data_IF_522187552241
#
_entry.id   IF_522187552241
#
_cell.length_a   1.000
_cell.length_b   1.000
_cell.length_c   1.000
_cell.angle_alpha   90.00
_cell.angle_beta   90.00
_cell.angle_gamma   90.00
#
_symmetry.space_group_name_H-M   'P 1'
#
loop_
_entity.id
_entity.type
_entity.pdbx_description
1 polymer ?
#
# COMPACT_ATOMS: atom_id res chain seq x y z
N UNK A 1 -45.40 9.67 -37.33
CA UNK A 1 -45.17 7.92 -36.86
C UNK A 1 -43.82 7.64 -37.07
N UNK A 2 -43.18 8.62 -38.39
CA UNK A 2 -41.46 8.46 -38.77
C UNK A 2 -40.71 9.20 -37.39
N UNK A 3 -41.05 10.76 -37.34
CA UNK A 3 -40.17 11.57 -36.07
C UNK A 3 -40.15 10.68 -34.97
N UNK A 4 -40.81 9.81 -34.56
CA UNK A 4 -41.40 9.27 -33.09
C UNK A 4 -40.70 7.89 -32.90
N UNK A 5 -40.18 7.52 -34.41
CA UNK A 5 -39.26 6.14 -34.57
C UNK A 5 -37.67 6.58 -34.22
N UNK A 6 -37.55 7.74 -35.12
CA UNK A 6 -36.20 8.44 -35.21
C UNK A 6 -35.97 8.66 -33.77
N UNK A 7 -36.83 9.37 -33.15
CA UNK A 7 -36.28 10.05 -31.70
C UNK A 7 -35.89 8.67 -30.78
N UNK A 8 -36.86 7.64 -30.50
CA UNK A 8 -36.83 6.38 -29.91
C UNK A 8 -35.37 5.82 -30.21
N UNK A 9 -34.88 5.59 -31.60
CA UNK A 9 -33.51 5.18 -31.88
C UNK A 9 -32.46 5.77 -31.69
N UNK A 10 -32.93 7.25 -31.33
CA UNK A 10 -31.90 8.08 -30.92
C UNK A 10 -31.63 7.94 -29.17
N UNK A 11 -32.25 7.87 -28.64
CA UNK A 11 -32.24 8.27 -27.45
C UNK A 11 -31.77 6.64 -27.12
N UNK A 12 -32.35 5.49 -27.43
CA UNK A 12 -31.89 4.19 -27.35
C UNK A 12 -30.50 4.08 -27.08
N UNK A 13 -30.00 4.36 -28.66
CA UNK A 13 -28.93 4.61 -28.99
C UNK A 13 -27.41 5.53 -27.57
N UNK A 14 -28.02 6.71 -27.55
CA UNK A 14 -27.53 7.24 -26.36
C UNK A 14 -27.50 6.76 -25.12
N UNK A 15 -28.87 6.12 -24.86
CA UNK A 15 -28.54 5.39 -23.18
C UNK A 15 -27.96 4.12 -23.44
N UNK A 16 -27.80 3.35 -24.23
CA UNK A 16 -26.48 2.53 -24.95
C UNK A 16 -25.06 3.27 -24.73
N UNK A 17 -24.79 4.15 -25.75
CA UNK A 17 -23.15 4.96 -25.55
C UNK A 17 -23.15 5.03 -23.66
N UNK A 18 -23.96 5.68 -22.92
CA UNK A 18 -23.25 5.93 -21.71
C UNK A 18 -23.58 4.74 -20.95
N UNK A 19 -24.50 3.65 -20.68
CA UNK A 19 -24.35 2.48 -20.42
C UNK A 19 -22.55 1.39 -21.08
N UNK A 20 -22.15 1.48 -21.95
CA UNK A 20 -20.80 1.14 -22.12
C UNK A 20 -19.91 2.27 -21.73
N UNK A 21 -19.88 3.33 -21.62
CA UNK A 21 -18.55 3.90 -20.79
C UNK A 21 -19.19 3.61 -19.15
N UNK A 22 -20.33 3.60 -18.76
CA UNK A 22 -19.77 3.34 -17.05
C UNK A 22 -19.36 1.74 -17.15
N UNK A 23 -20.12 0.76 -18.00
CA UNK A 23 -19.43 -0.68 -17.78
C UNK A 23 -17.68 -0.53 -18.14
N UNK A 24 -17.15 0.22 -19.59
CA UNK A 24 -15.95 0.01 -19.61
C UNK A 24 -14.94 0.69 -18.57
N UNK A 25 -15.49 2.23 -17.95
CA UNK A 25 -14.85 2.53 -16.32
C UNK A 25 -14.82 1.85 -15.63
N UNK A 26 -15.88 1.00 -15.07
CA UNK A 26 -15.98 0.19 -13.80
C UNK A 26 -14.58 -1.05 -14.07
N UNK A 27 -15.18 -1.63 -15.50
CA UNK A 27 -13.93 -2.64 -15.84
C UNK A 27 -12.47 -2.63 -15.57
N UNK A 28 -12.09 -0.84 -15.51
CA UNK A 28 -10.72 -0.36 -15.69
C UNK A 28 -10.36 -0.04 -14.59
N UNK A 29 -11.54 0.27 -13.42
CA UNK A 29 -10.94 0.51 -12.43
C UNK A 29 -10.07 -0.87 -11.90
N UNK A 30 -11.45 -1.92 -11.82
CA UNK A 30 -11.29 -3.23 -11.62
C UNK A 30 -10.09 -3.54 -11.77
N UNK A 31 -9.64 -3.68 -13.05
CA UNK A 31 -8.00 -4.17 -13.53
C UNK A 31 -7.68 -3.03 -12.74
N UNK A 32 -6.91 -2.08 -12.58
CA UNK A 32 -5.92 -0.68 -12.03
C UNK A 32 -6.10 -2.18 -10.58
N UNK A 33 -7.01 -1.84 -9.83
CA UNK A 33 -7.43 -2.18 -8.13
C UNK A 33 -6.57 -4.09 -8.51
N UNK A 34 -6.52 -4.79 -9.33
CA UNK A 34 -5.98 -6.45 -9.34
C UNK A 34 -4.78 -6.17 -9.44
N UNK A 35 -4.40 -5.17 -10.04
CA UNK A 35 -2.98 -4.88 -11.29
C UNK A 35 -2.25 -4.55 -9.74
N UNK A 36 -2.68 -2.93 -8.88
CA UNK A 36 -1.49 -2.82 -7.73
C UNK A 36 -1.72 -3.69 -6.89
N UNK A 37 -2.85 -4.74 -6.66
CA UNK A 37 -2.66 -5.90 -5.33
C UNK A 37 -1.27 -6.88 -5.96
N UNK A 38 -1.42 -7.72 -7.58
CA UNK A 38 -0.51 -8.64 -7.72
C UNK A 38 0.98 -7.87 -7.55
N UNK A 39 1.33 -6.63 -7.78
CA UNK A 39 2.50 -6.07 -7.59
C UNK A 39 2.56 -6.08 -5.91
N UNK A 40 2.37 -5.94 -5.13
CA UNK A 40 2.45 -5.91 -3.83
C UNK A 40 2.29 -7.17 -3.39
N UNK A 41 1.19 -8.68 -3.58
CA UNK A 41 1.39 -9.76 -3.66
C UNK A 41 2.97 -10.84 -4.18
N UNK A 42 3.66 -9.82 -5.15
CA UNK A 42 4.49 -10.68 -5.57
C UNK A 42 5.61 -10.36 -4.89
N UNK A 43 5.67 -9.01 -4.32
CA UNK A 43 6.91 -8.29 -3.53
C UNK A 43 7.01 -9.52 -2.38
N UNK A 44 5.00 -9.75 -1.63
CA UNK A 44 5.41 -10.32 -0.58
C UNK A 44 6.33 -12.27 -0.72
N UNK A 45 5.66 -12.52 -1.57
CA UNK A 45 6.36 -13.64 -2.59
C UNK A 45 8.15 -13.57 -2.46
N UNK A 46 8.46 -12.35 -3.15
CA UNK A 46 9.62 -12.29 -2.89
C UNK A 46 10.32 -12.41 -2.26
N UNK A 47 9.82 -11.88 -1.01
CA UNK A 47 10.58 -11.44 0.88
C UNK A 47 10.25 -13.05 1.37
N UNK A 48 9.29 -13.57 1.22
CA UNK A 48 8.63 -14.81 2.26
C UNK A 48 9.67 -15.88 1.75
N UNK A 49 10.42 -15.88 0.39
CA UNK A 49 11.44 -16.50 -0.43
C UNK A 49 12.53 -16.24 -0.55
N UNK A 50 13.12 -14.87 0.45
CA UNK A 50 14.21 -14.54 0.49
C UNK A 50 14.26 -14.26 1.52
N UNK A 51 13.79 -13.78 2.37
CA UNK A 51 14.07 -13.52 4.06
C UNK A 51 14.95 -14.68 4.44
N UNK A 52 15.79 -14.03 5.62
CA UNK A 52 16.86 -14.59 6.02
C UNK A 52 16.31 -15.79 7.24
N UNK A 53 16.32 -16.73 7.83
CA UNK A 53 16.07 -17.39 9.22
C UNK A 53 16.35 -16.97 10.52
N UNK A 54 17.59 -15.62 10.31
CA UNK A 54 17.74 -14.42 11.65
C UNK A 54 18.18 -13.23 11.05
N UNK A 55 17.51 -12.42 10.95
CA UNK A 55 17.92 -10.87 10.78
C UNK A 55 17.46 -9.44 11.37
N UNK A 56 18.10 -8.50 11.68
CA UNK A 56 17.29 -7.68 12.10
C UNK A 56 17.19 -6.32 11.47
N UNK A 57 16.62 -5.19 11.60
CA UNK A 57 16.08 -4.34 11.26
C UNK A 57 15.45 -3.06 12.35
N UNK A 58 15.39 -1.68 11.64
CA UNK A 58 14.63 -0.61 12.09
C UNK A 58 13.42 -0.28 11.45
N UNK A 59 12.14 0.41 12.08
CA UNK A 59 11.21 0.72 11.49
C UNK A 59 11.35 1.99 12.18
N UNK A 60 11.21 2.73 11.81
CA UNK A 60 10.95 4.32 11.38
C UNK A 60 9.16 4.69 10.80
N UNK A 61 8.43 5.29 11.51
CA UNK A 61 6.95 5.37 11.30
C UNK A 61 6.53 6.83 11.89
N UNK A 62 5.85 7.44 11.05
CA UNK A 62 5.02 8.67 11.30
C UNK A 62 4.77 9.44 10.53
N UNK A 63 3.72 10.26 11.14
CA UNK A 63 3.31 11.27 9.94
C UNK A 63 3.99 13.21 10.76
N UNK A 64 3.60 13.59 10.90
CA UNK A 64 4.20 14.95 11.80
C UNK A 64 5.14 14.20 13.14
N UNK A 65 5.16 13.44 14.05
CA UNK A 65 5.99 12.91 14.66
C UNK A 65 6.26 11.25 14.27
N UNK A 66 7.23 10.72 14.85
CA UNK A 66 7.69 9.63 14.24
C UNK A 66 8.24 8.58 16.19
N UNK A 67 7.53 7.54 15.39
CA UNK A 67 8.43 5.93 16.39
C UNK A 67 9.91 5.67 15.89
N UNK A 68 10.20 5.05 16.52
CA UNK A 68 11.37 4.06 15.91
C UNK A 68 11.46 2.98 16.95
N UNK A 69 11.97 1.88 16.45
CA UNK A 69 12.16 0.93 16.94
C UNK A 69 13.04 -0.32 16.62
N UNK A 70 13.54 -1.09 17.11
CA UNK A 70 14.14 -2.18 16.30
C UNK A 70 13.63 -3.72 16.22
N UNK A 71 13.91 -4.21 15.39
CA UNK A 71 12.81 -5.80 15.23
C UNK A 71 14.32 -6.96 15.09
N UNK A 72 14.59 -7.73 15.54
CA UNK A 72 15.33 -8.86 15.75
C UNK A 72 14.38 -10.13 15.87
N UNK A 73 14.79 -10.74 14.19
CA UNK A 73 14.05 -12.27 14.29
C UNK A 73 15.28 -13.36 15.30
N UNK A 74 15.03 -14.08 15.66
CA UNK A 74 15.93 -14.96 15.98
C UNK A 74 15.11 -16.36 15.75
N UNK A 75 14.74 -16.79 14.13
CA UNK A 75 14.26 -17.91 14.02
C UNK A 75 13.04 -17.45 14.24
N UNK A 76 12.54 -18.58 15.79
CA UNK A 76 10.93 -18.17 16.07
C UNK A 76 10.20 -17.53 16.89
N UNK A 77 11.78 -16.71 17.67
CA UNK A 77 11.46 -15.48 18.74
C UNK A 77 11.78 -14.63 17.58
N UNK A 78 10.63 -13.34 18.02
CA UNK A 78 10.50 -12.05 17.44
C UNK A 78 10.55 -11.46 18.61
N UNK A 79 12.20 -10.43 18.76
CA UNK A 79 12.55 -9.25 19.66
C UNK A 79 12.03 -7.84 19.59
N UNK A 80 11.60 -7.30 20.30
CA UNK A 80 11.49 -5.46 20.05
C UNK A 80 12.51 -4.72 20.83
N UNK A 81 13.34 -3.55 20.39
CA UNK A 81 13.53 -2.75 21.44
C UNK A 81 13.01 -1.34 20.98
N UNK A 82 12.62 -0.68 21.90
CA UNK A 82 12.04 0.53 21.69
C UNK A 82 13.54 1.78 21.87
N UNK A 83 13.55 2.44 21.01
CA UNK A 83 14.87 3.35 20.70
C UNK A 83 14.57 4.65 21.28
N UNK A 84 13.03 4.89 21.63
CA UNK A 84 12.81 6.32 22.15
C UNK A 84 12.35 6.02 23.41
N UNK A 85 12.72 4.85 24.07
CA UNK A 85 11.98 4.41 25.51
C UNK A 85 11.12 4.91 26.02
N UNK A 86 9.89 5.23 24.89
CA UNK A 86 8.31 5.75 25.67
C UNK A 86 8.05 5.07 26.65
N UNK A 87 7.25 5.49 27.48
CA UNK A 87 6.41 4.93 28.16
C UNK A 87 4.92 4.88 27.94
N UNK A 88 4.69 4.62 26.85
CA UNK A 88 3.36 4.40 26.40
C UNK A 88 2.92 3.09 25.40
N UNK A 89 2.31 1.83 25.68
CA UNK A 89 2.39 0.67 24.62
C UNK A 89 2.70 0.93 22.87
N UNK A 90 3.17 0.70 22.45
CA UNK A 90 3.39 0.68 21.34
C UNK A 90 3.32 -0.58 20.07
N UNK A 91 2.38 0.14 19.11
CA UNK A 91 2.33 -1.24 18.26
C UNK A 91 3.21 -1.87 17.13
N UNK A 92 4.18 -2.47 17.86
CA UNK A 92 5.16 -2.96 16.95
C UNK A 92 4.95 -3.62 15.74
N UNK A 93 5.40 -3.03 14.66
CA UNK A 93 5.37 -3.75 13.46
C UNK A 93 6.68 -4.78 12.87
N UNK A 94 6.16 -5.56 12.34
CA UNK A 94 7.10 -6.44 11.59
C UNK A 94 7.18 -5.98 9.72
N UNK A 95 8.17 -6.42 9.14
CA UNK A 95 7.77 -6.08 7.71
C UNK A 95 6.58 -6.59 7.21
N UNK A 96 6.32 -7.88 7.23
CA UNK A 96 4.64 -8.39 7.07
C UNK A 96 3.66 -6.53 7.38
N UNK A 97 3.32 -6.46 8.45
CA UNK A 97 2.89 -5.09 8.39
C UNK A 97 2.68 -4.81 7.64
N UNK A 98 4.38 -3.77 7.42
CA UNK A 98 4.55 -2.83 6.66
C UNK A 98 3.60 -3.41 5.13
N UNK A 99 3.66 -4.50 4.60
CA UNK A 99 2.80 -4.97 3.68
C UNK A 99 1.68 -4.63 3.61
N UNK A 100 0.90 -4.96 4.99
CA UNK A 100 -0.29 -4.67 4.91
C UNK A 100 -0.97 -3.18 4.58
N UNK A 101 0.35 -2.35 5.53
CA UNK A 101 -0.24 -0.87 5.24
C UNK A 101 -0.22 -0.37 4.15
N UNK A 102 1.07 -0.68 2.84
CA UNK A 102 0.94 -1.18 1.87
C UNK A 102 0.20 -1.07 1.18
N UNK A 103 -0.81 -2.08 1.00
CA UNK A 103 -1.53 -2.64 0.52
C UNK A 103 -2.72 -1.54 0.67
N UNK A 104 -2.79 -1.40 1.66
CA UNK A 104 -3.90 -0.06 2.13
C UNK A 104 -4.19 1.29 1.44
N UNK A 105 -2.50 1.63 1.71
CA UNK A 105 -2.08 3.13 0.81
C UNK A 105 -2.51 2.45 -1.09
N UNK A 106 -2.13 1.40 -1.59
CA UNK A 106 -2.29 1.68 -2.74
C UNK A 106 -3.99 1.64 -2.80
N UNK A 107 -4.61 1.60 -2.04
CA UNK A 107 -6.10 1.75 -2.43
C UNK A 107 -6.61 2.96 -2.51
N UNK A 108 -6.36 3.63 -1.56
CA UNK A 108 -6.68 4.57 -0.69
C UNK A 108 -6.19 6.28 -0.48
N UNK A 109 -4.78 5.87 -0.55
CA UNK A 109 -4.03 7.05 -1.05
C UNK A 109 -3.92 8.42 -2.11
N UNK A 110 -3.91 9.43 -1.96
CA UNK A 110 -3.59 9.98 -2.89
C UNK A 110 -2.21 10.75 -3.46
N UNK A 111 -1.38 10.42 -2.98
CA UNK A 111 -0.16 10.00 -3.55
C UNK A 111 0.82 8.88 -2.86
N UNK A 112 1.75 7.83 -3.32
CA UNK A 112 2.23 6.68 -2.81
C UNK A 112 3.63 6.61 -3.38
N UNK A 113 4.74 6.95 -2.71
CA UNK A 113 5.92 6.64 -2.86
C UNK A 113 6.08 5.31 -2.33
N UNK A 114 6.69 3.83 -3.09
CA UNK A 114 7.66 3.04 -2.11
C UNK A 114 8.96 2.58 -2.97
N UNK A 115 9.33 2.41 -2.11
CA UNK A 115 11.03 1.77 -2.70
C UNK A 115 11.05 0.70 -1.69
N UNK A 116 11.88 -0.28 -2.76
CA UNK A 116 11.76 -1.70 -2.11
C UNK A 116 13.46 -1.43 -2.45
N UNK A 117 13.62 -2.92 -0.88
CA UNK A 117 14.72 -3.58 -1.19
C UNK A 117 15.03 -4.78 -1.74
N UNK A 118 15.96 -5.03 -2.42
CA UNK A 118 16.56 -6.54 -3.30
C UNK A 118 15.77 -7.42 -2.67
N UNK A 119 15.79 -7.64 -1.33
CA UNK A 119 14.74 -9.25 -1.01
C UNK A 119 13.24 -9.00 -1.09
N UNK A 120 12.84 -7.70 -1.65
CA UNK A 120 11.17 -7.75 -1.95
C UNK A 120 10.56 -6.74 -0.73
N UNK A 121 10.80 -6.38 -0.01
CA UNK A 121 10.18 -5.38 0.84
C UNK A 121 10.46 -4.35 1.41
N UNK A 122 9.16 -3.50 1.34
CA UNK A 122 9.07 -1.91 1.39
C UNK A 122 9.95 -1.41 1.94
N UNK A 123 11.07 -1.01 1.48
CA UNK A 123 12.34 -0.18 2.54
C UNK A 123 11.39 1.09 3.06
N UNK A 124 10.97 2.36 2.02
CA UNK A 124 10.53 2.95 2.48
C UNK A 124 9.17 3.64 1.64
N UNK A 125 8.12 3.97 2.53
CA UNK A 125 6.68 4.13 2.03
C UNK A 125 6.74 5.76 2.88
N UNK A 126 6.11 6.27 1.55
CA UNK A 126 5.60 7.83 1.83
C UNK A 126 4.19 7.87 1.29
N UNK A 127 3.27 8.10 2.21
CA UNK A 127 1.97 8.55 1.56
C UNK A 127 1.35 9.55 2.01
N UNK A 128 1.19 10.61 1.16
CA UNK A 128 0.01 11.65 1.27
C UNK A 128 -1.83 11.26 1.03
N UNK A 129 -2.81 11.46 1.78
CA UNK A 129 -4.01 10.65 2.11
C UNK A 129 -4.71 11.77 1.42
N UNK A 130 -4.20 13.12 1.64
CA UNK A 130 -5.44 14.07 1.00
C UNK A 130 -4.44 15.60 0.58
N UNK A 131 -4.72 16.02 -0.86
CA UNK A 131 -3.99 16.81 -1.60
C UNK A 131 -4.82 18.19 -0.78
N UNK A 132 -5.67 17.86 -0.15
CA UNK A 132 -6.29 19.46 0.60
C UNK A 132 -5.50 19.70 2.18
N UNK A 133 -5.35 18.86 3.03
CA UNK A 133 -4.73 18.32 4.07
C UNK A 133 -3.39 18.44 4.52
N UNK A 134 -2.80 19.63 4.84
CA UNK A 134 -1.28 19.83 5.07
C UNK A 134 -0.86 19.29 6.55
N UNK A 135 -0.04 18.29 6.48
CA UNK A 135 0.69 17.54 7.52
C UNK A 135 -0.38 16.35 7.90
N UNK A 136 -0.68 15.71 6.68
CA UNK A 136 -1.39 14.15 6.23
C UNK A 136 -0.18 12.95 6.05
N UNK A 137 1.14 13.96 5.36
CA UNK A 137 2.20 13.00 4.67
C UNK A 137 2.54 11.58 6.10
N UNK A 138 2.30 10.80 5.36
CA UNK A 138 2.73 9.58 6.50
C UNK A 138 4.12 8.94 6.00
N UNK A 139 4.86 8.24 6.81
CA UNK A 139 5.87 7.42 6.22
C UNK A 139 6.18 6.22 7.04
N UNK A 140 6.94 5.21 6.80
CA UNK A 140 7.40 4.11 6.92
C UNK A 140 8.48 3.84 6.21
N UNK A 141 9.54 3.69 7.27
CA UNK A 141 11.17 3.28 6.84
C UNK A 141 11.34 2.37 7.19
N UNK A 142 11.99 1.04 6.43
CA UNK A 142 12.59 0.07 7.21
C UNK A 142 13.87 -0.04 6.59
N UNK A 143 14.86 0.34 7.82
CA UNK A 143 16.72 0.43 7.47
C UNK A 143 17.32 -0.05 8.66
N UNK A 144 18.71 -0.19 8.23
CA UNK A 144 19.73 -1.11 9.34
C UNK A 144 19.46 -2.47 9.08
N UNK A 145 18.79 -3.21 7.74
CA UNK A 145 18.70 -4.54 7.67
C UNK A 145 19.71 -5.06 7.82
N UNK A 146 20.23 -6.26 8.67
CA UNK A 146 21.09 -6.95 8.70
C UNK A 146 20.85 -8.36 8.96
N UNK A 147 21.59 -9.40 7.89
CA UNK A 147 21.66 -10.67 8.70
C UNK A 147 22.40 -11.19 9.81
N UNK A 148 21.56 -12.29 10.42
CA UNK A 148 22.67 -12.47 11.75
C UNK A 148 22.85 -14.00 12.27
#
# INVERSE_FOLDING_TARGET
MKELKAYISIVGASVVCVVFVYVFFGIYLQYDAQKKSQEVDASIDLWLKNKPERYSYTIREGCMLYDSYQVIHLGNEVKYFDLQKKEYPFDYMQIIDVFERLKKAKSEANTLEVEYHPLGFPKSIKVDWDYETYDDECFIIVEDFQQI
#
